data_IF_930785675444
#
_entry.id   IF_930785675444
#
_cell.length_a   1.000
_cell.length_b   1.000
_cell.length_c   1.000
_cell.angle_alpha   90.00
_cell.angle_beta   90.00
_cell.angle_gamma   90.00
#
_symmetry.space_group_name_H-M   'P 1'
#
loop_
_entity.id
_entity.type
_entity.pdbx_description
1 polymer ?
#
# COMPACT_ATOMS: atom_id res chain seq x y z
N UNK A 1 -41.18 -24.66 -28.92
CA UNK A 1 -41.55 -24.95 -30.09
C UNK A 1 -40.03 -24.86 -30.85
N UNK A 2 -38.83 -24.99 -30.81
CA UNK A 2 -38.32 -26.44 -31.27
C UNK A 2 -37.71 -26.16 -33.11
N UNK A 3 -36.39 -26.00 -33.05
CA UNK A 3 -35.67 -26.51 -34.03
C UNK A 3 -33.98 -25.99 -34.19
N UNK A 4 -33.20 -27.37 -33.72
CA UNK A 4 -32.36 -27.02 -33.87
C UNK A 4 -32.14 -28.46 -35.49
N UNK A 5 -30.73 -27.41 -35.98
CA UNK A 5 -30.21 -28.53 -37.34
C UNK A 5 -28.57 -27.68 -37.48
N UNK A 6 -27.70 -28.20 -36.82
CA UNK A 6 -26.82 -29.59 -37.14
C UNK A 6 -26.40 -29.63 -38.72
N UNK A 7 -24.82 -30.18 -38.65
CA UNK A 7 -24.52 -31.13 -40.15
C UNK A 7 -23.14 -29.76 -40.35
N UNK A 8 -22.44 -29.91 -39.87
CA UNK A 8 -21.40 -30.55 -40.59
C UNK A 8 -20.33 -31.25 -41.73
N UNK A 9 -19.03 -30.88 -42.14
CA UNK A 9 -17.92 -30.78 -43.20
C UNK A 9 -16.98 -30.16 -43.23
N UNK A 10 -15.57 -30.77 -43.14
CA UNK A 10 -15.16 -31.53 -43.14
C UNK A 10 -13.19 -31.35 -43.05
N UNK A 11 -12.78 -32.97 -42.09
CA UNK A 11 -11.62 -33.28 -42.56
C UNK A 11 -10.52 -32.14 -43.11
N UNK A 12 -8.95 -32.10 -42.63
CA UNK A 12 -7.92 -32.09 -43.69
C UNK A 12 -6.55 -32.01 -42.63
N UNK A 13 -5.91 -32.83 -42.39
CA UNK A 13 -4.78 -32.99 -42.04
C UNK A 13 -3.59 -32.96 -42.83
N UNK A 14 -2.29 -31.97 -42.88
CA UNK A 14 -1.04 -31.55 -43.30
C UNK A 14 -0.45 -30.67 -42.05
N UNK A 15 0.31 -31.00 -40.94
CA UNK A 15 2.12 -31.98 -41.16
C UNK A 15 2.90 -30.66 -42.37
N UNK A 16 3.59 -30.06 -41.32
CA UNK A 16 5.55 -29.94 -41.94
C UNK A 16 6.07 -29.76 -42.95
N UNK A 17 7.02 -29.03 -43.53
CA UNK A 17 7.68 -27.91 -42.73
C UNK A 17 8.77 -27.75 -43.61
N UNK A 18 9.42 -26.52 -43.12
CA UNK A 18 11.45 -26.14 -43.63
C UNK A 18 11.61 -25.49 -44.67
N UNK A 19 12.21 -24.32 -44.19
CA UNK A 19 14.08 -24.19 -45.00
C UNK A 19 13.43 -23.79 -46.63
N UNK A 20 14.64 -22.33 -46.86
CA UNK A 20 15.31 -21.06 -46.30
C UNK A 20 15.69 -20.66 -47.54
N UNK A 21 16.52 -19.17 -46.92
CA UNK A 21 17.13 -18.45 -47.83
C UNK A 21 16.78 -18.04 -49.02
N UNK A 22 16.61 -15.92 -49.27
CA UNK A 22 17.65 -15.78 -48.70
C UNK A 22 18.63 -14.44 -49.71
N UNK A 23 18.31 -13.66 -50.12
CA UNK A 23 19.15 -11.88 -50.54
C UNK A 23 18.49 -10.80 -49.87
N UNK A 24 18.62 -10.30 -48.35
CA UNK A 24 19.92 -9.63 -48.46
C UNK A 24 19.66 -8.20 -49.00
N UNK A 25 19.18 -7.43 -47.79
CA UNK A 25 19.68 -5.78 -47.06
C UNK A 25 20.98 -5.44 -47.15
N UNK A 26 20.97 -3.76 -47.04
CA UNK A 26 21.45 -2.95 -45.70
C UNK A 26 20.66 -1.37 -45.57
N UNK A 27 20.57 -0.84 -44.72
CA UNK A 27 21.00 -0.09 -43.58
C UNK A 27 21.05 0.93 -43.77
N UNK A 28 19.93 2.08 -43.25
CA UNK A 28 19.92 3.00 -42.04
C UNK A 28 21.22 3.67 -41.80
N UNK A 29 20.62 4.79 -40.93
CA UNK A 29 20.64 5.11 -39.18
C UNK A 29 19.44 5.42 -38.87
N UNK A 30 19.72 4.61 -37.30
CA UNK A 30 19.47 5.18 -36.24
C UNK A 30 18.55 6.24 -36.02
N UNK A 31 17.06 5.91 -35.18
CA UNK A 31 16.56 7.03 -34.07
C UNK A 31 15.72 6.21 -33.14
N UNK A 32 16.22 5.65 -31.72
CA UNK A 32 15.94 4.75 -31.09
C UNK A 32 14.79 4.52 -30.50
N UNK A 33 14.53 3.40 -30.23
CA UNK A 33 13.37 3.01 -29.52
C UNK A 33 12.95 3.41 -28.70
N UNK A 34 11.88 3.87 -27.75
CA UNK A 34 11.74 4.15 -26.34
C UNK A 34 11.99 2.73 -25.53
N UNK A 35 12.52 2.66 -25.10
CA UNK A 35 12.88 1.82 -23.93
C UNK A 35 11.73 1.68 -23.50
N UNK A 36 10.96 0.54 -22.64
CA UNK A 36 10.09 0.73 -21.88
C UNK A 36 10.17 0.64 -20.76
N UNK A 37 10.09 2.51 -20.33
CA UNK A 37 9.67 2.75 -18.63
C UNK A 37 9.78 1.50 -17.88
N UNK A 38 9.70 1.21 -16.79
CA UNK A 38 9.47 0.51 -16.08
C UNK A 38 8.11 1.27 -15.66
N UNK A 39 6.90 0.85 -15.74
CA UNK A 39 5.78 1.36 -15.61
C UNK A 39 5.52 1.29 -13.57
N UNK A 40 6.28 2.35 -12.98
CA UNK A 40 6.49 2.73 -12.01
C UNK A 40 5.38 1.92 -11.44
N UNK A 41 5.55 1.32 -10.62
CA UNK A 41 4.44 0.24 -9.70
C UNK A 41 3.14 1.82 -8.80
N UNK A 42 2.08 1.48 -9.57
CA UNK A 42 1.25 2.51 -8.74
C UNK A 42 1.27 1.41 -7.37
N UNK A 43 1.86 2.23 -6.54
CA UNK A 43 1.53 1.86 -4.98
C UNK A 43 0.50 1.81 -4.51
N UNK A 44 -0.23 0.26 -4.83
CA UNK A 44 -1.10 -0.19 -4.35
C UNK A 44 -1.61 0.49 -3.13
N UNK A 45 -2.16 1.63 -3.12
CA UNK A 45 -2.73 1.99 -1.18
C UNK A 45 -3.18 0.49 -0.72
N UNK A 46 -2.49 1.02 0.68
CA UNK A 46 -2.18 -0.02 1.38
C UNK A 46 -3.86 -0.30 1.62
N UNK A 47 -3.89 -1.50 1.88
CA UNK A 47 -5.39 -1.82 2.68
C UNK A 47 -5.72 -1.04 3.56
N UNK A 48 -7.31 -0.38 3.58
CA UNK A 48 -7.66 0.55 4.06
C UNK A 48 -7.76 -0.29 5.78
N UNK A 49 -7.00 0.37 7.01
CA UNK A 49 -7.13 0.21 7.91
C UNK A 49 -8.53 0.81 8.68
N UNK A 50 -9.32 0.74 8.27
CA UNK A 50 -10.92 0.94 9.03
C UNK A 50 -10.91 0.84 10.45
N UNK A 51 -10.73 -0.40 11.10
CA UNK A 51 -10.77 -0.56 12.07
C UNK A 51 -9.87 0.31 12.74
N UNK A 52 -8.42 0.95 12.40
CA UNK A 52 -7.50 1.77 12.80
C UNK A 52 -7.79 3.51 12.65
N UNK A 53 -8.47 3.43 11.42
CA UNK A 53 -9.49 5.00 11.53
C UNK A 53 -9.96 4.93 12.13
N UNK A 54 -11.10 4.51 12.81
CA UNK A 54 -12.20 4.38 13.32
C UNK A 54 -12.02 4.80 14.93
N UNK A 55 -10.74 3.60 15.32
CA UNK A 55 -10.21 4.46 16.60
C UNK A 55 -9.35 5.52 16.47
N UNK A 56 -9.02 5.64 15.67
CA UNK A 56 -7.95 7.73 15.54
C UNK A 56 -9.59 8.38 15.70
N UNK A 57 -10.26 8.53 14.88
CA UNK A 57 -11.14 9.23 14.73
C UNK A 57 -11.70 9.48 16.16
N UNK A 58 -12.21 8.48 16.71
CA UNK A 58 -12.85 8.24 18.25
C UNK A 58 -12.14 8.77 19.50
N UNK A 59 -10.78 8.39 19.49
CA UNK A 59 -10.37 8.54 20.39
C UNK A 59 -8.75 9.47 20.30
N UNK A 60 -7.83 9.02 19.36
CA UNK A 60 -7.01 9.67 19.06
C UNK A 60 -6.60 11.06 18.44
N UNK A 61 -7.66 11.34 17.88
CA UNK A 61 -7.73 12.42 16.85
C UNK A 61 -7.64 13.94 17.49
N UNK A 62 -8.01 13.83 18.95
CA UNK A 62 -8.22 14.72 19.61
C UNK A 62 -6.86 15.35 19.97
N UNK A 63 -5.49 14.81 19.86
CA UNK A 63 -4.42 15.75 19.81
C UNK A 63 -3.82 15.10 18.45
N UNK A 64 -4.14 14.28 18.11
CA UNK A 64 -3.32 14.02 16.77
C UNK A 64 -3.62 14.95 15.35
N UNK A 65 -5.01 14.74 15.55
CA UNK A 65 -5.21 15.44 13.68
C UNK A 65 -4.57 17.04 13.89
N UNK A 66 -4.47 17.79 15.14
CA UNK A 66 -3.87 19.17 15.17
C UNK A 66 -2.74 19.00 15.86
N UNK A 67 -2.33 18.13 16.44
CA UNK A 67 -0.89 17.80 17.18
C UNK A 67 -0.87 19.20 18.34
N UNK A 68 -2.04 18.49 19.09
CA UNK A 68 -2.19 19.09 20.36
C UNK A 68 -1.52 18.88 21.29
N UNK A 69 -0.70 19.74 22.03
CA UNK A 69 0.57 19.50 23.15
C UNK A 69 1.94 18.91 22.92
N UNK A 70 1.86 19.11 21.03
CA UNK A 70 3.09 17.46 20.37
C UNK A 70 2.83 16.95 19.96
N UNK A 71 1.48 16.72 20.18
CA UNK A 71 1.32 14.82 19.56
C UNK A 71 2.07 15.40 17.79
N UNK A 72 2.17 13.93 17.70
CA UNK A 72 2.55 14.30 16.38
C UNK A 72 1.71 13.66 15.55
N UNK A 73 1.26 14.58 13.71
CA UNK A 73 0.31 14.62 13.37
C UNK A 73 0.47 13.62 12.17
N UNK A 74 -0.50 12.74 12.11
CA UNK A 74 -0.28 11.58 10.99
C UNK A 74 -0.29 12.42 9.41
N UNK A 75 0.74 12.34 8.90
CA UNK A 75 1.28 12.45 7.25
C UNK A 75 2.42 13.88 7.40
N UNK A 76 2.73 14.19 8.81
CA UNK A 76 3.55 14.63 8.96
C UNK A 76 5.01 13.86 9.34
N UNK A 77 5.96 13.94 7.76
CA UNK A 77 7.26 12.80 7.74
C UNK A 77 8.04 13.39 8.79
N UNK A 78 8.36 14.26 9.41
CA UNK A 78 9.51 15.17 10.27
C UNK A 78 9.06 14.63 11.36
N UNK A 79 7.55 14.45 11.73
CA UNK A 79 7.02 14.27 13.17
C UNK A 79 6.91 12.40 13.28
N UNK A 80 7.08 12.10 12.14
CA UNK A 80 7.31 10.66 12.23
C UNK A 80 8.26 9.58 11.84
N UNK A 81 8.73 10.29 10.99
CA UNK A 81 10.69 9.26 10.40
C UNK A 81 11.05 9.30 11.27
N UNK A 82 11.41 10.17 12.12
CA UNK A 82 12.30 9.14 13.51
C UNK A 82 11.51 8.40 14.26
N UNK A 83 9.99 8.10 14.59
CA UNK A 83 9.06 7.47 15.45
C UNK A 83 9.68 5.92 14.36
N UNK A 84 9.03 6.21 13.28
CA UNK A 84 8.70 4.53 12.38
C UNK A 84 9.86 4.25 12.41
N UNK A 85 11.37 4.59 12.41
CA UNK A 85 12.64 4.36 12.63
C UNK A 85 13.05 3.37 13.61
N UNK A 86 12.11 3.57 15.11
CA UNK A 86 12.28 2.92 16.28
C UNK A 86 11.30 1.39 15.65
N UNK A 87 10.67 1.14 14.88
CA UNK A 87 10.15 0.37 14.94
C UNK A 87 8.40 0.14 15.28
N UNK A 88 7.76 -0.62 14.76
CA UNK A 88 6.19 -0.57 15.30
C UNK A 88 6.17 -1.60 16.63
N UNK A 89 6.85 -2.19 17.29
CA UNK A 89 7.16 -2.69 18.53
C UNK A 89 6.73 -1.70 19.62
N UNK A 90 7.87 -0.75 19.61
CA UNK A 90 8.10 0.48 20.31
C UNK A 90 6.72 1.42 20.13
N UNK A 91 6.28 1.91 18.93
CA UNK A 91 5.47 2.61 18.73
C UNK A 91 3.75 2.03 19.62
N UNK A 92 3.86 0.70 19.58
CA UNK A 92 2.92 0.03 20.11
C UNK A 92 2.69 0.23 21.59
N UNK A 93 4.19 0.09 21.86
CA UNK A 93 4.55 -0.41 23.57
C UNK A 93 4.06 1.14 23.81
N UNK A 94 4.86 2.39 23.39
CA UNK A 94 4.50 3.34 24.08
C UNK A 94 2.72 4.12 23.86
N UNK A 95 2.17 3.66 22.69
CA UNK A 95 0.70 3.78 22.60
C UNK A 95 -0.20 3.11 23.85
N UNK A 96 0.11 1.56 24.48
CA UNK A 96 -0.34 1.00 25.14
C UNK A 96 -0.40 1.20 26.46
N UNK A 97 1.10 1.40 26.60
CA UNK A 97 1.61 1.76 28.31
C UNK A 97 1.89 3.62 28.57
N UNK A 98 1.80 4.22 27.75
CA UNK A 98 1.84 5.13 27.64
C UNK A 98 3.15 6.19 27.44
N UNK A 99 3.87 6.82 27.33
CA UNK A 99 5.03 7.44 26.96
C UNK A 99 4.86 9.41 27.27
N UNK A 100 6.13 9.35 27.98
CA UNK A 100 6.45 10.69 28.09
C UNK A 100 7.58 10.96 27.35
N UNK A 101 7.90 12.16 26.29
CA UNK A 101 8.71 12.17 25.81
C UNK A 101 9.70 13.84 25.55
N UNK A 102 10.32 13.93 24.66
CA UNK A 102 10.73 15.52 24.73
C UNK A 102 9.31 16.84 24.32
N UNK A 103 8.24 16.36 24.14
CA UNK A 103 7.45 17.06 22.82
C UNK A 103 5.81 17.07 23.88
N UNK A 104 5.75 16.02 24.64
CA UNK A 104 4.39 15.99 25.85
C UNK A 104 4.45 14.69 26.00
N UNK A 105 3.38 14.63 26.95
CA UNK A 105 2.76 12.96 27.19
C UNK A 105 1.67 12.71 26.56
N UNK A 106 1.91 10.95 25.86
CA UNK A 106 1.08 10.56 25.90
C UNK A 106 0.52 9.76 26.78
N UNK A 107 -1.17 9.43 26.94
CA UNK A 107 -1.30 8.87 28.26
C UNK A 107 -1.55 7.32 27.27
N UNK A 108 -1.74 6.48 28.49
CA UNK A 108 -1.87 4.71 28.09
C UNK A 108 -2.97 4.74 27.21
N UNK A 109 -2.93 4.07 26.23
CA UNK A 109 -4.76 3.61 25.11
C UNK A 109 -4.99 5.19 25.10
N UNK A 110 -4.05 5.71 24.56
CA UNK A 110 -4.73 7.06 24.27
C UNK A 110 -6.09 8.09 25.06
N UNK A 111 -5.53 7.61 26.64
CA UNK A 111 -6.56 7.93 27.71
C UNK A 111 -7.79 7.28 27.58
N UNK A 112 -8.30 6.41 26.59
CA UNK A 112 -9.37 4.97 27.07
C UNK A 112 -8.96 3.98 27.17
N UNK A 113 -9.49 3.79 28.40
CA UNK A 113 -8.90 2.45 29.10
C UNK A 113 -10.13 1.57 28.59
N UNK A 114 -10.84 1.42 28.10
CA UNK A 114 -12.03 0.53 26.95
C UNK A 114 -11.18 0.07 25.68
N UNK A 115 -10.42 0.64 25.50
CA UNK A 115 -9.59 -0.33 24.45
C UNK A 115 -9.07 -1.04 24.35
N UNK A 116 -9.26 -1.84 23.40
CA UNK A 116 -8.49 -3.47 23.57
C UNK A 116 -7.42 -2.87 22.90
N UNK A 117 -5.88 -4.27 23.61
CA UNK A 117 -4.87 -3.70 22.47
C UNK A 117 -4.63 -3.87 20.94
N UNK A 118 -5.50 -4.08 20.67
CA UNK A 118 -5.45 -4.76 19.13
C UNK A 118 -5.99 -3.50 18.40
N UNK A 119 -7.12 -3.03 19.57
CA UNK A 119 -7.60 -1.34 18.85
C UNK A 119 -6.28 -0.81 18.47
N UNK A 120 -5.74 -0.51 19.76
CA UNK A 120 -4.69 0.42 20.11
C UNK A 120 -3.62 0.22 18.80
N UNK A 121 -2.99 -1.04 18.44
CA UNK A 121 -2.07 -1.29 17.34
C UNK A 121 -2.60 -1.09 16.02
N UNK A 122 -4.31 -1.13 15.54
CA UNK A 122 -4.51 -0.81 14.88
C UNK A 122 -4.58 1.20 14.50
N UNK A 123 -4.93 1.65 15.53
CA UNK A 123 -4.87 2.74 15.25
C UNK A 123 -3.61 3.35 14.93
N UNK A 124 -2.46 3.03 15.74
CA UNK A 124 -1.10 3.18 15.19
C UNK A 124 -0.75 2.70 13.94
N UNK A 125 -0.85 1.91 13.50
CA UNK A 125 -0.94 1.38 11.81
C UNK A 125 -1.20 2.30 11.02
N UNK A 126 -2.74 2.66 11.41
CA UNK A 126 -3.42 4.05 10.56
C UNK A 126 -2.55 4.90 10.62
N UNK A 127 -1.95 5.35 11.34
CA UNK A 127 -1.67 7.12 11.62
C UNK A 127 0.50 6.80 11.03
N UNK A 128 0.55 5.56 11.13
CA UNK A 128 2.04 4.98 10.68
C UNK A 128 1.99 5.19 9.39
N UNK A 129 0.98 4.56 8.75
CA UNK A 129 0.89 4.17 7.26
C UNK A 129 0.05 5.45 6.69
N UNK A 130 -0.65 6.68 7.29
CA UNK A 130 -0.30 8.27 6.37
C UNK A 130 0.95 8.54 6.53
N UNK A 131 1.87 8.16 7.07
CA UNK A 131 3.25 8.88 7.69
C UNK A 131 4.48 8.42 6.85
N UNK A 132 4.09 7.62 5.90
CA UNK A 132 5.17 6.97 4.85
C UNK A 132 5.61 8.18 4.07
#
# INVERSE_FOLDING_TARGET
>A
MSKRKIVVLGMGVIVQALVACGRQTPAEPAAAAPTPRPQAAVAAAAPVNELGKSVYGKTCAMCHAAGVAGAPKPGNKDDWGPRIAQGNDTLYKHALEGFTGNNGMMPARGGNTSLQDGDVKAAVDFMVAQSH
#
